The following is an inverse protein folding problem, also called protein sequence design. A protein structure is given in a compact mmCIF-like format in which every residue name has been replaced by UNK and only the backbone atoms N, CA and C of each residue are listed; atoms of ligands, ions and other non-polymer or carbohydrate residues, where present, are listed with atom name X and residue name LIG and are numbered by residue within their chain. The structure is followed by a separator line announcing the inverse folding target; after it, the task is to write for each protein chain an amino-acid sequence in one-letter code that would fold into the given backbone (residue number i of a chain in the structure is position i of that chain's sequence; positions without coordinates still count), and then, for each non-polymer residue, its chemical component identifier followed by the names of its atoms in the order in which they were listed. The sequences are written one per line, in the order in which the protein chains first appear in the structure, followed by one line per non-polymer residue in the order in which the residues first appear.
data_IF_950595245819
#
_entry.id   IF_950595245819
#
_cell.length_a   1.000
_cell.length_b   1.000
_cell.length_c   1.000
_cell.angle_alpha   90.00
_cell.angle_beta   90.00
_cell.angle_gamma   90.00
#
_symmetry.space_group_name_H-M   'P 1'
#
loop_
_entity.id
_entity.type
_entity.pdbx_description
1 polymer ?
#
# COMPACT_ATOMS: atom_id res chain seq x y z
N UNK A 1 -11.64 13.55 10.91
CA UNK A 1 -11.47 13.16 9.73
C UNK A 1 -12.30 13.91 8.32
N UNK A 2 -11.76 14.66 7.53
CA UNK A 2 -12.23 15.72 6.65
C UNK A 2 -12.83 14.64 5.05
N UNK A 3 -14.14 14.52 4.99
CA UNK A 3 -14.69 13.61 4.16
C UNK A 3 -14.25 13.89 2.73
N UNK A 4 -13.63 14.97 2.15
CA UNK A 4 -12.85 15.20 1.12
C UNK A 4 -11.42 14.41 0.49
N UNK A 5 -10.69 14.36 2.07
CA UNK A 5 -9.44 13.67 2.01
C UNK A 5 -9.55 12.11 1.90
N UNK A 6 -11.10 11.71 2.39
CA UNK A 6 -11.53 10.20 2.09
C UNK A 6 -11.95 10.28 0.26
N UNK A 7 -12.55 11.08 0.12
CA UNK A 7 -12.78 11.27 -1.71
C UNK A 7 -11.78 11.48 -2.06
N UNK A 8 -10.74 12.10 -1.87
CA UNK A 8 -9.29 12.04 -3.01
C UNK A 8 -9.02 10.36 -2.63
N UNK A 9 -8.62 10.28 -2.15
CA UNK A 9 -8.19 8.49 -1.53
C UNK A 9 -9.31 7.37 -2.75
N UNK A 10 -10.46 7.48 -2.55
CA UNK A 10 -11.37 6.61 -2.99
C UNK A 10 -11.08 7.34 -4.69
N UNK A 11 -10.83 8.23 -5.30
CA UNK A 11 -10.82 8.53 -6.81
C UNK A 11 -9.45 7.94 -7.51
N UNK A 12 -8.13 8.42 -6.26
CA UNK A 12 -6.63 7.86 -6.28
C UNK A 12 -7.00 6.05 -6.77
N UNK A 13 -7.55 5.34 -5.91
CA UNK A 13 -7.92 4.17 -5.92
C UNK A 13 -8.53 3.47 -7.03
N UNK A 14 -9.67 4.07 -7.54
CA UNK A 14 -10.47 3.57 -8.98
C UNK A 14 -9.69 3.87 -10.38
N UNK A 15 -8.39 4.92 -9.80
CA UNK A 15 -7.62 5.14 -11.20
C UNK A 15 -6.55 4.62 -11.65
N UNK A 16 -5.54 3.29 -10.51
CA UNK A 16 -5.30 2.54 -10.59
C UNK A 16 -5.67 1.11 -10.96
N UNK A 17 -6.93 1.10 -10.92
CA UNK A 17 -7.74 -0.04 -11.15
C UNK A 17 -8.63 0.20 -12.62
N UNK A 18 -7.63 0.86 -13.43
CA UNK A 18 -8.39 1.03 -14.95
C UNK A 18 -7.04 0.74 -15.94
N UNK A 19 -6.20 0.65 -15.46
CA UNK A 19 -4.50 0.31 -16.48
C UNK A 19 -5.23 -0.99 -17.25
N UNK A 20 -5.87 -1.14 -19.09
CA UNK A 20 -5.79 -2.13 -19.63
C UNK A 20 -4.35 -3.23 -19.58
N UNK A 21 -4.46 -4.29 -19.65
CA UNK A 21 -3.16 -4.95 -19.69
C UNK A 21 -3.24 -5.32 -21.28
N UNK A 22 -1.95 -4.56 -21.89
CA UNK A 22 -1.39 -5.08 -23.20
C UNK A 22 -1.04 -6.63 -23.25
N UNK A 23 -1.04 -7.58 -22.54
CA UNK A 23 -0.37 -8.91 -22.37
C UNK A 23 -1.39 -9.60 -22.86
N UNK A 24 -0.72 -10.28 -23.76
CA UNK A 24 -1.50 -11.96 -24.04
C UNK A 24 -2.04 -12.72 -22.75
N UNK A 25 -3.48 -13.63 -22.28
CA UNK A 25 -3.24 -14.24 -21.13
C UNK A 25 -2.21 -15.45 -21.04
N UNK A 26 -1.53 -15.62 -20.37
CA UNK A 26 -0.52 -16.85 -20.14
C UNK A 26 -1.68 -17.86 -19.87
N UNK A 27 -1.85 -19.34 -19.27
CA UNK A 27 -2.38 -19.86 -19.30
C UNK A 27 -2.55 -20.16 -17.04
N UNK A 28 -3.61 -19.22 -16.51
CA UNK A 28 -3.41 -18.81 -15.24
C UNK A 28 -3.36 -20.05 -14.28
N UNK A 29 -2.55 -20.74 -13.90
CA UNK A 29 -2.62 -21.46 -12.43
C UNK A 29 -3.61 -20.87 -12.14
N UNK A 30 -4.76 -21.83 -11.85
CA UNK A 30 -6.50 -21.54 -11.88
C UNK A 30 -6.10 -20.74 -10.45
N UNK A 31 -5.97 -19.82 -9.95
CA UNK A 31 -6.54 -19.20 -8.95
C UNK A 31 -7.38 -18.09 -8.52
N UNK A 32 -8.21 -18.45 -7.56
CA UNK A 32 -9.97 -17.66 -7.70
C UNK A 32 -10.13 -16.42 -7.51
N UNK A 33 -10.94 -15.81 -7.86
CA UNK A 33 -10.59 -14.44 -7.12
C UNK A 33 -10.94 -14.28 -5.48
N UNK A 34 -11.23 -15.70 -4.82
CA UNK A 34 -10.74 -15.66 -3.38
C UNK A 34 -9.31 -15.70 -3.11
N UNK A 35 -8.66 -16.55 -4.02
CA UNK A 35 -7.37 -16.92 -3.28
C UNK A 35 -6.57 -15.13 -4.08
N UNK A 36 -7.09 -13.91 -4.98
CA UNK A 36 -6.32 -12.87 -5.23
C UNK A 36 -7.04 -12.11 -4.10
N UNK A 37 -7.98 -12.06 -3.38
CA UNK A 37 -8.37 -10.88 -2.63
C UNK A 37 -6.82 -10.72 -1.76
N UNK A 38 -6.60 -11.01 -0.95
CA UNK A 38 -5.87 -11.16 -0.27
C UNK A 38 -4.09 -10.45 -0.86
N UNK A 39 -3.91 -10.52 -2.22
CA UNK A 39 -2.86 -10.47 -2.66
C UNK A 39 -3.45 -8.94 -3.04
N UNK A 40 -4.28 -8.59 -3.58
CA UNK A 40 -5.00 -7.33 -3.84
C UNK A 40 -4.80 -6.29 -2.64
N UNK A 41 -5.07 -6.64 -1.82
CA UNK A 41 -5.33 -5.75 -0.18
C UNK A 41 -4.24 -5.20 -0.07
N UNK A 42 -3.26 -6.21 0.10
CA UNK A 42 -1.95 -6.30 0.31
C UNK A 42 -1.04 -5.46 -0.52
N UNK A 43 -1.10 -4.68 -1.66
CA UNK A 43 -0.83 -4.64 -2.93
C UNK A 43 -1.23 -3.24 -2.76
N UNK A 44 -2.47 -3.16 -2.52
CA UNK A 44 -3.59 -1.63 -1.98
C UNK A 44 -2.44 -0.66 -0.88
N UNK A 45 -2.72 -1.69 -0.31
CA UNK A 45 -1.55 -0.86 1.43
C UNK A 45 -0.29 -0.24 1.17
N UNK A 46 0.86 -1.58 0.68
CA UNK A 46 1.58 -1.48 0.28
C UNK A 46 1.88 -0.12 -0.60
N UNK A 47 1.37 -0.02 -1.57
CA UNK A 47 1.23 1.01 -2.76
C UNK A 47 0.91 2.63 -1.97
N UNK A 48 0.04 2.19 -1.33
CA UNK A 48 -0.17 3.48 -0.12
C UNK A 48 1.29 3.99 1.00
N UNK A 49 1.70 2.72 1.27
CA UNK A 49 2.66 2.92 2.41
C UNK A 49 3.93 3.68 1.46
N UNK A 50 4.28 3.13 0.53
CA UNK A 50 5.16 3.89 -0.99
C UNK A 50 5.03 5.34 -1.00
N UNK A 51 3.41 6.14 -1.08
CA UNK A 51 3.33 7.33 -1.61
C UNK A 51 3.70 8.19 0.08
N UNK A 52 3.35 7.48 0.81
CA UNK A 52 3.50 7.87 2.80
C UNK A 52 4.69 7.81 2.75
N UNK A 53 5.41 7.58 2.75
CA UNK A 53 7.46 7.00 3.05
C UNK A 53 7.72 8.17 1.57
N UNK A 54 7.29 8.45 1.09
CA UNK A 54 7.92 9.31 -0.34
C UNK A 54 7.65 10.84 0.06
N UNK A 55 6.37 10.89 0.46
CA UNK A 55 6.19 12.23 1.19
C UNK A 55 7.15 12.89 2.58
N UNK A 56 7.27 11.52 3.33
CA UNK A 56 7.39 11.90 4.71
C UNK A 56 9.16 12.21 3.97
N UNK A 57 9.65 11.85 3.08
CA UNK A 57 11.42 11.60 2.82
C UNK A 57 11.69 12.92 2.17
N UNK A 58 10.43 13.22 1.44
CA UNK A 58 11.17 14.98 0.81
C UNK A 58 10.55 15.94 1.29
N UNK A 59 9.70 15.52 2.31
CA UNK A 59 8.90 16.61 4.02
C UNK A 59 7.68 17.28 2.78
N UNK A 60 6.65 17.33 1.78
CA UNK A 60 5.84 17.54 0.39
C UNK A 60 4.78 16.58 1.19
N UNK A 61 3.86 17.36 -0.14
CA UNK A 61 2.78 16.43 0.32
C UNK A 61 1.97 16.00 1.73
N UNK A 62 1.71 14.93 1.36
CA UNK A 62 0.43 14.68 3.56
C UNK A 62 1.74 15.27 4.29
N UNK A 63 2.91 15.11 4.22
CA UNK A 63 3.61 16.26 5.12
C UNK A 63 3.07 17.63 5.44
N UNK A 64 3.41 18.01 4.42
CA UNK A 64 3.15 19.71 4.08
C UNK A 64 1.17 19.46 5.40
N UNK A 65 0.59 18.71 4.37
CA UNK A 65 -0.75 18.91 4.79
C UNK A 65 -1.15 18.32 6.55
N UNK A 66 -0.49 17.36 6.91
CA UNK A 66 -0.76 17.26 8.34
C UNK A 66 0.22 16.85 9.53
N UNK A 67 1.77 17.13 9.01
CA UNK A 67 2.61 17.63 9.55
C UNK A 67 3.71 16.18 9.90
N UNK A 68 4.87 15.88 10.10
CA UNK A 68 5.68 14.96 9.94
C UNK A 68 4.87 13.46 11.49
N UNK A 69 4.81 14.20 12.29
CA UNK A 69 4.41 12.95 13.50
C UNK A 69 3.29 12.56 12.82
N UNK A 70 2.05 13.06 12.02
CA UNK A 70 1.01 12.11 11.77
C UNK A 70 1.59 11.63 10.72
N UNK A 71 2.18 12.00 9.58
CA UNK A 71 2.80 11.02 8.54
C UNK A 71 3.46 9.80 8.87
N UNK A 72 4.43 9.81 10.02
CA UNK A 72 5.28 8.72 10.57
C UNK A 72 4.19 7.76 10.97
N UNK A 73 2.81 8.44 12.03
CA UNK A 73 2.10 7.48 12.46
C UNK A 73 1.34 6.95 11.34
N UNK A 74 0.16 7.22 10.33
CA UNK A 74 -0.41 6.93 9.39
C UNK A 74 0.69 6.04 8.44
N UNK A 75 2.08 5.95 8.48
CA UNK A 75 3.22 4.57 7.97
C UNK A 75 3.00 3.58 8.27
N UNK A 76 2.91 3.72 9.91
CA UNK A 76 2.89 2.85 11.33
C UNK A 76 1.57 1.95 10.80
N UNK A 77 0.17 2.62 10.55
CA UNK A 77 -1.19 1.95 10.51
C UNK A 77 -1.14 1.85 9.39
N UNK A 78 -0.46 1.73 8.06
CA UNK A 78 -0.76 1.77 7.07
C UNK A 78 0.05 -0.14 6.76
N UNK A 79 1.05 -0.03 7.62
CA UNK A 79 2.22 -0.92 7.86
C UNK A 79 1.57 -2.24 8.52
N UNK A 80 0.66 -2.10 9.51
CA UNK A 80 0.19 -2.84 10.31
C UNK A 80 -1.11 -3.59 9.55
N UNK A 81 -1.38 -2.83 8.76
CA UNK A 81 -2.78 -3.27 8.02
C UNK A 81 -2.05 -4.48 6.89
N UNK A 82 -1.07 -3.63 5.86
CA UNK A 82 -0.23 -4.51 5.33
C UNK A 82 0.22 -6.22 5.42
N UNK A 83 0.94 -5.80 6.71
CA UNK A 83 1.26 -6.96 7.84
C UNK A 83 -0.25 -8.01 7.71
N UNK A 84 -1.09 -7.44 8.41
CA UNK A 84 -2.22 -8.56 8.49
C UNK A 84 -2.83 -8.84 7.22
N UNK A 85 -2.72 -8.38 5.97
CA UNK A 85 -3.59 -9.16 4.51
C UNK A 85 -2.28 -10.30 4.01
N UNK A 86 -1.02 -10.02 4.81
CA UNK A 86 0.18 -10.98 4.26
C UNK A 86 -0.24 -12.57 4.75
N UNK A 87 -0.70 -12.08 6.27
CA UNK A 87 -1.36 -13.15 7.36
C UNK A 87 -2.52 -14.41 6.68
N UNK A 88 -3.03 -13.08 6.10
CA UNK A 88 -4.35 -14.08 5.44
C UNK A 88 -3.91 -15.01 3.93
N UNK A 89 -2.48 -14.46 3.62
CA UNK A 89 -1.84 -15.39 2.11
C UNK A 89 -1.49 -16.77 2.96
N UNK A 90 -2.01 -17.78 1.84
CA UNK A 90 -1.28 -19.15 2.37
C UNK A 90 -0.61 -19.83 1.23
N UNK A 91 0.55 -18.91 1.61
CA UNK A 91 1.89 -18.98 0.40
C UNK A 91 2.99 -17.89 1.46
N UNK A 92 4.38 -18.86 1.25
CA UNK A 92 5.75 -17.71 1.82
C UNK A 92 5.68 -16.60 1.20
N UNK A 93 5.53 -15.33 1.97
CA UNK A 93 5.75 -13.95 2.07
C UNK A 93 6.65 -13.14 2.87
N UNK A 94 7.69 -13.74 3.38
CA UNK A 94 8.85 -13.60 3.89
C UNK A 94 9.85 -12.49 2.86
N UNK A 95 9.92 -12.76 2.02
CA UNK A 95 10.23 -11.30 1.21
C UNK A 95 9.38 -10.44 1.08
N UNK A 96 8.09 -10.12 0.70
CA UNK A 96 7.17 -9.64 0.87
C UNK A 96 7.26 -8.63 1.96
N UNK A 97 7.38 -9.18 3.07
CA UNK A 97 7.44 -8.77 5.24
C UNK A 97 8.90 -8.02 5.20
N UNK A 98 9.99 -8.64 4.17
CA UNK A 98 11.48 -7.73 4.48
C UNK A 98 11.48 -6.65 3.60
N UNK A 99 10.41 -6.19 2.57
CA UNK A 99 9.85 -5.38 1.25
C UNK A 99 9.39 -4.24 2.53
N UNK A 100 8.64 -4.76 3.36
CA UNK A 100 7.33 -3.76 4.15
C UNK A 100 8.42 -3.33 5.08
N UNK A 101 9.36 -4.08 5.87
CA UNK A 101 10.04 -3.49 7.09
C UNK A 101 10.91 -2.77 6.69
N UNK A 102 12.08 -2.55 5.15
CA UNK A 102 12.46 -2.00 4.56
C UNK A 102 12.26 -0.39 4.40
N UNK A 103 11.02 -0.21 3.96
CA UNK A 103 10.12 0.69 3.83
C UNK A 103 10.11 1.56 4.87
N UNK A 104 9.34 1.01 5.91
CA UNK A 104 9.42 1.15 7.29
C UNK A 104 10.67 2.18 8.05
N UNK A 105 11.44 1.41 7.64
CA UNK A 105 12.81 1.75 8.24
C UNK A 105 13.55 3.18 7.53
N UNK A 106 13.15 3.39 6.07
CA UNK A 106 13.53 4.41 5.65
C UNK A 106 12.54 5.96 6.06
N UNK A 107 11.25 5.50 6.14
CA UNK A 107 10.85 7.03 6.68
C UNK A 107 10.97 7.01 8.36
N UNK A 108 11.43 6.20 8.73
CA UNK A 108 11.93 6.26 10.53
C UNK A 108 13.40 7.25 10.30
N UNK A 109 14.37 7.16 9.53
CA UNK A 109 14.98 7.83 9.19
C UNK A 109 15.71 9.36 8.81
N UNK A 110 14.38 9.62 8.35
CA UNK A 110 14.15 11.15 7.95
C UNK A 110 13.36 12.08 8.85
#
# INVERSE_FOLDING_TARGET
MSAEISSRWARARASISSARPCARPLPSSATTERDRAPWRSFASEFGLLYQVVDDVLDGDGLVAELGSGRAHGLADEIEARARAHLDEISADTSLLDELLLGLKRRAAAS
#
